data_IF_793188120885
#
_entry.id   IF_793188120885
#
_cell.length_a   1.000
_cell.length_b   1.000
_cell.length_c   1.000
_cell.angle_alpha   90.00
_cell.angle_beta   90.00
_cell.angle_gamma   90.00
#
_symmetry.space_group_name_H-M   'P 1'
#
loop_
_entity.id
_entity.type
_entity.pdbx_description
1 polymer ?
#
# COMPACT_ATOMS: atom_id res chain seq x y z
N UNK A 1 27.24 10.90 -11.03
CA UNK A 1 25.71 10.57 -11.48
C UNK A 1 25.44 9.04 -11.35
N UNK A 2 24.09 8.86 -10.44
CA UNK A 2 23.84 7.51 -10.02
C UNK A 2 23.00 7.63 -10.87
N UNK A 3 23.32 5.92 -11.80
CA UNK A 3 21.95 5.61 -13.06
C UNK A 3 20.95 5.23 -11.97
N UNK A 4 19.51 6.23 -11.98
CA UNK A 4 18.77 6.03 -11.54
C UNK A 4 18.31 4.65 -12.68
N UNK A 5 17.41 3.75 -12.39
CA UNK A 5 17.08 2.69 -12.59
C UNK A 5 15.24 2.98 -13.32
N UNK A 6 14.94 2.74 -14.60
CA UNK A 6 13.15 2.72 -14.51
C UNK A 6 12.32 2.23 -13.43
N UNK A 7 12.61 1.42 -12.87
CA UNK A 7 12.27 1.13 -11.56
C UNK A 7 12.00 1.77 -10.72
N UNK A 8 13.27 2.69 -10.42
CA UNK A 8 13.25 3.93 -9.11
C UNK A 8 12.42 5.15 -9.61
N UNK A 9 12.22 5.07 -10.72
CA UNK A 9 11.39 6.15 -11.80
C UNK A 9 10.03 6.12 -11.67
N UNK A 10 9.75 5.13 -11.62
CA UNK A 10 8.01 4.20 -11.39
C UNK A 10 8.04 3.85 -9.57
N UNK A 11 8.73 3.79 -8.54
CA UNK A 11 8.56 3.65 -7.46
C UNK A 11 8.28 5.74 -6.82
N UNK A 12 9.59 5.96 -7.08
CA UNK A 12 9.25 7.40 -7.00
C UNK A 12 8.13 7.96 -7.12
N UNK A 13 7.63 7.93 -8.85
CA UNK A 13 6.49 8.65 -9.15
C UNK A 13 4.88 7.88 -8.25
N UNK A 14 4.88 6.31 -8.17
CA UNK A 14 3.98 5.95 -7.57
C UNK A 14 4.09 6.44 -5.98
N UNK A 15 4.83 7.19 -5.48
CA UNK A 15 4.79 7.48 -4.12
C UNK A 15 4.06 9.01 -4.27
N UNK A 16 4.44 9.60 -5.06
CA UNK A 16 4.04 10.85 -5.45
C UNK A 16 2.79 11.21 -5.39
N UNK A 17 2.18 10.06 -6.45
CA UNK A 17 0.81 9.78 -6.56
C UNK A 17 0.23 9.57 -5.31
N UNK A 18 0.47 8.70 -4.86
CA UNK A 18 -0.12 8.14 -2.91
C UNK A 18 -0.12 9.03 -2.03
N UNK A 19 1.13 9.69 -2.31
CA UNK A 19 1.08 11.57 -1.58
C UNK A 19 -0.16 11.89 -1.52
N UNK A 20 -0.17 12.54 -3.12
CA UNK A 20 -1.63 13.43 -3.24
C UNK A 20 -2.66 12.91 -3.15
N UNK A 21 -2.76 11.42 -2.78
CA UNK A 21 -4.14 11.03 -2.18
C UNK A 21 -4.78 10.79 -0.86
N UNK A 22 -3.54 11.37 -0.36
CA UNK A 22 -3.86 11.57 1.23
C UNK A 22 -4.03 12.83 1.91
N UNK A 23 -5.36 13.45 2.41
CA UNK A 23 -5.60 14.49 3.11
C UNK A 23 -4.04 14.55 4.51
N UNK A 24 -3.50 15.69 4.60
CA UNK A 24 -2.50 16.04 5.99
C UNK A 24 -3.07 16.31 6.56
N UNK A 25 -4.53 16.91 6.94
CA UNK A 25 -5.32 17.00 7.89
C UNK A 25 -5.95 15.76 8.80
N UNK A 26 -6.07 14.09 8.14
CA UNK A 26 -5.75 13.23 8.71
C UNK A 26 -5.04 11.97 8.87
N UNK A 27 -4.36 12.16 7.66
CA UNK A 27 -2.80 11.38 8.08
C UNK A 27 -1.70 12.45 7.50
N UNK A 28 -0.48 11.81 8.24
CA UNK A 28 1.08 12.03 8.55
C UNK A 28 1.39 10.69 7.96
N UNK A 29 2.00 11.06 6.92
CA UNK A 29 3.00 9.82 6.17
C UNK A 29 4.41 10.18 6.70
N UNK A 30 4.91 8.58 7.34
CA UNK A 30 6.52 8.91 7.33
C UNK A 30 6.69 8.00 6.20
N UNK A 31 7.68 8.51 5.26
CA UNK A 31 8.09 7.46 4.22
C UNK A 31 9.49 7.26 5.17
N UNK A 32 9.96 5.81 4.79
CA UNK A 32 11.55 5.80 5.45
C UNK A 32 12.32 5.76 4.02
N UNK A 33 12.24 5.50 2.95
CA UNK A 33 12.82 5.43 2.18
C UNK A 33 13.41 7.36 1.82
N UNK A 34 12.32 7.85 1.98
CA UNK A 34 12.70 9.78 2.28
C UNK A 34 14.16 9.52 3.47
N UNK A 35 13.90 8.94 4.62
CA UNK A 35 14.83 9.36 5.80
C UNK A 35 16.11 8.29 6.13
N UNK A 36 15.97 7.20 5.30
CA UNK A 36 16.86 6.41 5.58
C UNK A 36 17.70 6.17 4.20
N UNK A 37 17.33 5.79 3.38
CA UNK A 37 18.20 6.16 2.24
C UNK A 37 19.03 4.15 2.06
N UNK A 38 18.07 3.40 2.75
CA UNK A 38 18.32 2.33 2.58
C UNK A 38 17.52 1.32 3.92
N UNK A 39 16.95 0.16 2.72
CA UNK A 39 15.65 -0.63 4.02
C UNK A 39 16.42 -1.24 4.81
N UNK A 40 16.26 -0.18 5.74
CA UNK A 40 15.99 -1.02 7.54
C UNK A 40 14.64 -1.89 7.38
N UNK A 41 14.16 -2.11 6.72
CA UNK A 41 12.55 -2.82 6.81
C UNK A 41 12.21 -2.69 5.50
N UNK A 42 12.77 -4.30 5.33
CA UNK A 42 12.25 -5.33 3.77
C UNK A 42 10.46 -4.93 3.77
N UNK A 43 10.08 -4.96 4.72
CA UNK A 43 8.78 -5.26 4.48
C UNK A 43 7.93 -4.72 4.80
N UNK A 44 8.10 -3.12 5.28
CA UNK A 44 7.94 -1.68 4.86
C UNK A 44 7.92 -0.41 4.87
N UNK A 45 7.48 0.18 3.90
CA UNK A 45 7.43 1.04 3.14
C UNK A 45 7.56 2.99 4.25
N UNK A 46 6.98 2.33 5.02
CA UNK A 46 7.01 3.62 6.59
C UNK A 46 5.44 3.46 6.96
N UNK A 47 4.99 4.83 7.73
CA UNK A 47 3.77 4.57 8.43
C UNK A 47 3.37 5.67 8.58
N UNK A 48 1.99 5.48 8.42
CA UNK A 48 0.66 6.28 8.73
C UNK A 48 0.63 6.50 10.21
N UNK A 49 0.30 8.10 10.19
CA UNK A 49 -0.15 8.60 11.75
C UNK A 49 -1.85 8.81 11.49
N UNK A 50 -2.66 8.47 12.35
CA UNK A 50 -3.81 9.17 12.01
C UNK A 50 -3.83 10.63 13.27
N UNK A 51 -4.80 11.48 12.61
CA UNK A 51 -5.12 12.70 12.79
C UNK A 51 -6.71 12.82 12.73
N UNK A 52 -7.25 14.01 13.54
CA UNK A 52 -8.73 14.49 13.82
C UNK A 52 -9.77 15.18 12.86
N UNK A 53 -8.34 15.56 11.51
CA UNK A 53 -9.42 16.72 10.43
C UNK A 53 -8.64 18.09 11.19
N UNK A 54 -8.49 18.17 12.55
CA UNK A 54 -7.42 19.40 12.80
C UNK A 54 -6.31 19.32 12.91
N UNK A 55 -5.44 17.71 12.21
CA UNK A 55 -3.94 17.70 12.08
C UNK A 55 -3.76 17.50 13.94
N UNK A 56 -4.15 17.11 14.82
CA UNK A 56 -4.02 16.56 15.99
C UNK A 56 -3.86 14.87 15.93
N UNK A 57 -2.88 14.79 17.05
CA UNK A 57 -2.71 13.05 16.37
C UNK A 57 -3.41 12.21 17.51
N UNK A 58 -4.04 11.10 16.68
CA UNK A 58 -5.07 10.24 17.45
C UNK A 58 -4.19 9.13 18.17
N UNK A 59 -2.83 9.87 17.89
CA UNK A 59 -1.90 8.81 18.82
C UNK A 59 -2.42 7.04 18.57
N UNK A 60 -2.51 7.05 16.96
CA UNK A 60 -2.77 5.73 16.43
C UNK A 60 -1.59 6.03 15.09
N UNK A 61 -1.58 5.08 14.71
CA UNK A 61 -0.93 4.83 13.06
C UNK A 61 -0.87 2.99 12.84
N UNK A 62 -0.79 2.77 11.71
CA UNK A 62 -0.39 1.65 11.45
C UNK A 62 0.84 1.73 10.00
N UNK A 63 0.98 0.54 9.75
CA UNK A 63 2.51 0.49 8.51
C UNK A 63 1.60 0.53 7.22
N UNK A 64 2.54 0.59 6.21
CA UNK A 64 1.84 -0.16 4.83
C UNK A 64 2.86 -0.02 4.40
N UNK A 65 2.94 -1.01 3.01
CA UNK A 65 3.83 -1.22 1.82
C UNK A 65 3.21 -0.77 0.78
N UNK A 66 4.12 -0.33 0.05
CA UNK A 66 3.96 0.51 -1.69
C UNK A 66 3.79 -0.27 -2.73
N UNK A 67 3.56 -0.84 -3.71
CA UNK A 67 3.90 -1.28 -4.99
C UNK A 67 3.18 -0.30 -6.33
N UNK A 68 4.40 0.18 -7.09
CA UNK A 68 3.96 0.88 -7.81
C UNK A 68 4.39 0.53 -9.22
N UNK A 69 3.18 0.15 -10.15
CA UNK A 69 3.37 -0.50 -11.07
C UNK A 69 2.59 0.64 -12.83
N UNK A 70 3.82 -0.05 -13.68
CA UNK A 70 3.59 1.01 -14.91
C UNK A 70 2.86 0.01 -16.22
N UNK A 71 1.94 0.00 -16.81
CA UNK A 71 1.29 -0.87 -17.82
C UNK A 71 0.60 -2.16 -17.35
N UNK A 72 -0.04 -1.97 -16.09
CA UNK A 72 -0.80 -3.05 -15.49
C UNK A 72 -1.84 -3.64 -16.67
N UNK A 73 -1.08 -4.97 -17.15
CA UNK A 73 -1.72 -5.99 -18.36
C UNK A 73 -3.34 -5.78 -17.51
N UNK A 74 -3.91 -5.86 -16.36
CA UNK A 74 -5.24 -5.85 -15.68
C UNK A 74 -5.18 -5.28 -14.59
N UNK A 75 -5.99 -3.65 -15.18
CA UNK A 75 -5.54 -3.01 -14.40
C UNK A 75 -6.76 -3.37 -12.87
N UNK A 76 -7.74 -4.40 -12.87
CA UNK A 76 -8.92 -4.50 -11.92
C UNK A 76 -8.10 -5.60 -11.09
N UNK A 77 -7.13 -6.34 -11.40
CA UNK A 77 -6.34 -7.01 -10.31
C UNK A 77 -4.80 -7.20 -9.82
N UNK A 78 -4.48 -7.09 -9.05
CA UNK A 78 -3.13 -6.79 -8.15
C UNK A 78 -2.44 -8.99 -8.04
N UNK A 79 -1.71 -9.65 -8.63
CA UNK A 79 -0.82 -10.63 -7.97
C UNK A 79 -0.48 -10.25 -7.00
N UNK A 80 -0.31 -10.35 -5.54
CA UNK A 80 0.50 -10.74 -4.63
C UNK A 80 1.39 -11.68 -4.17
N UNK A 81 2.65 -11.76 -3.84
CA UNK A 81 3.59 -13.05 -3.74
C UNK A 81 3.13 -13.21 -2.81
N UNK A 82 3.12 -14.65 -2.15
CA UNK A 82 2.68 -15.98 -1.15
C UNK A 82 3.27 -14.86 0.11
N UNK A 83 5.06 -14.43 0.20
CA UNK A 83 5.84 -13.98 1.49
C UNK A 83 5.21 -12.65 1.96
N UNK A 84 4.69 -11.20 0.74
CA UNK A 84 3.99 -10.65 1.52
C UNK A 84 2.77 -10.58 1.81
N UNK A 85 2.13 -11.52 1.47
CA UNK A 85 0.26 -11.83 2.16
C UNK A 85 0.68 -12.80 4.00
N UNK A 86 1.84 -13.28 3.66
CA UNK A 86 2.24 -13.91 5.14
C UNK A 86 2.33 -13.04 5.97
N UNK A 87 3.10 -12.02 5.33
CA UNK A 87 3.75 -10.92 6.50
C UNK A 87 2.99 -9.70 7.03
N UNK A 88 1.54 -9.56 6.12
CA UNK A 88 0.33 -8.67 6.26
C UNK A 88 0.04 -9.42 7.04
N UNK A 89 -0.32 -10.84 7.23
CA UNK A 89 -1.35 -11.67 7.96
C UNK A 89 -0.90 -11.72 9.55
N UNK A 90 0.68 -12.07 9.29
CA UNK A 90 1.48 -12.23 10.60
C UNK A 90 1.83 -11.26 11.49
N UNK A 91 2.07 -10.00 10.93
CA UNK A 91 2.66 -8.80 11.41
C UNK A 91 1.27 -8.22 12.36
N UNK A 92 2.12 -7.70 13.48
CA UNK A 92 1.39 -7.25 14.85
C UNK A 92 0.97 -5.69 14.61
N UNK A 93 1.63 -5.05 13.73
CA UNK A 93 1.04 -3.95 13.55
C UNK A 93 0.09 -4.06 12.11
N UNK A 94 -0.94 -3.21 12.54
CA UNK A 94 -2.09 -3.36 11.22
C UNK A 94 -1.23 -2.48 10.14
N UNK A 95 -1.20 -3.39 9.03
CA UNK A 95 -0.09 -2.98 7.50
C UNK A 95 -1.38 -3.14 6.24
N UNK A 96 -1.52 -2.05 5.49
CA UNK A 96 -2.24 -2.10 4.45
C UNK A 96 -1.14 -1.86 3.18
N UNK A 97 -1.27 -2.58 1.89
CA UNK A 97 -0.91 -2.92 1.10
C UNK A 97 -1.65 -2.02 0.30
N UNK A 98 -0.64 -0.82 -0.43
CA UNK A 98 -0.95 0.19 -1.36
C UNK A 98 -0.36 -0.27 -2.73
N UNK A 99 -1.74 -0.03 -3.39
CA UNK A 99 -1.08 -0.71 -5.12
C UNK A 99 -1.08 0.54 -5.87
N UNK A 100 -0.23 1.31 -6.53
CA UNK A 100 -0.81 2.43 -7.22
C UNK A 100 -0.57 1.93 -8.76
N UNK A 101 -1.50 2.27 -9.70
CA UNK A 101 -1.35 2.25 -10.99
C UNK A 101 -0.45 3.87 -11.30
N UNK A 102 0.29 3.95 -12.07
CA UNK A 102 1.38 5.22 -12.41
C UNK A 102 0.75 5.73 -13.35
N UNK A 103 0.08 5.03 -14.25
CA UNK A 103 -0.06 5.73 -16.24
C UNK A 103 -1.56 5.76 -15.81
N UNK A 104 -2.63 5.54 -14.96
CA UNK A 104 -3.75 5.74 -14.57
C UNK A 104 -3.98 6.74 -13.18
N UNK A 105 -2.91 7.16 -12.90
CA UNK A 105 -2.91 8.21 -11.47
C UNK A 105 -3.89 7.74 -10.53
N UNK A 106 -3.56 6.49 -10.42
CA UNK A 106 -4.68 5.48 -8.90
C UNK A 106 -4.12 4.87 -8.51
N UNK A 107 -4.44 5.20 -6.89
CA UNK A 107 -4.54 4.05 -5.87
C UNK A 107 -5.29 3.42 -5.15
N UNK A 108 -4.75 1.76 -5.09
CA UNK A 108 -5.66 1.09 -4.12
C UNK A 108 -5.46 0.77 -3.10
N UNK A 109 -5.86 0.46 -2.29
CA UNK A 109 -5.68 -0.24 -0.65
C UNK A 109 -5.96 -1.82 -0.78
N UNK A 110 -5.80 -2.79 -0.28
CA UNK A 110 -5.65 -3.57 0.62
C UNK A 110 -5.30 -4.07 2.11
N UNK A 111 -6.48 -4.74 2.78
CA UNK A 111 -6.16 -4.81 4.17
C UNK A 111 -6.85 -5.84 4.19
N UNK A 112 -5.93 -7.24 4.37
CA UNK A 112 -6.05 -8.16 4.97
C UNK A 112 -6.53 -8.71 5.94
N UNK A 113 -7.92 -9.18 6.31
CA UNK A 113 -8.21 -9.04 7.74
C UNK A 113 -8.65 -10.76 8.17
N UNK A 114 -9.38 -11.27 8.61
CA UNK A 114 -9.75 -12.75 9.09
C UNK A 114 -10.57 -13.07 8.25
N UNK A 115 -11.31 -12.24 7.92
CA UNK A 115 -12.59 -12.85 6.10
C UNK A 115 -11.99 -13.28 5.08
N UNK A 116 -10.90 -12.29 4.79
CA UNK A 116 -10.26 -11.67 3.24
C UNK A 116 -8.99 -13.49 3.77
N UNK A 117 -8.52 -13.61 5.19
CA UNK A 117 -7.48 -14.23 5.05
C UNK A 117 -8.46 -16.10 4.42
N UNK A 118 -9.19 -16.26 5.54
CA UNK A 118 -9.89 -17.32 4.94
C UNK A 118 -10.23 -17.77 3.87
N UNK A 119 -10.67 -16.54 3.08
CA UNK A 119 -10.84 -16.92 1.30
C UNK A 119 -9.75 -17.42 0.52
N UNK A 120 -8.43 -16.87 1.50
CA UNK A 120 -7.76 -17.04 0.28
C UNK A 120 -6.75 -18.40 0.29
N UNK A 121 -7.26 -19.30 0.87
CA UNK A 121 -7.45 -20.71 0.97
C UNK A 121 -6.06 -20.99 0.92
N UNK A 122 -5.02 -20.43 1.77
CA UNK A 122 -3.86 -20.57 1.66
C UNK A 122 -2.92 -21.89 2.38
N UNK A 123 -3.62 -22.80 2.89
CA UNK A 123 -2.67 -23.84 3.35
C UNK A 123 -2.53 -25.00 2.23
N UNK A 124 -3.36 -24.33 0.92
CA UNK A 124 -3.50 -25.36 -0.11
C UNK A 124 -2.05 -25.31 -1.15
N UNK A 125 -0.74 -24.46 -0.93
CA UNK A 125 0.09 -24.36 -1.38
C UNK A 125 0.76 -22.94 -1.01
N UNK A 126 1.99 -23.02 -1.83
CA UNK A 126 2.90 -21.57 -1.90
C UNK A 126 2.65 -20.55 -2.58
N UNK A 127 1.95 -20.43 -3.47
CA UNK A 127 1.66 -19.59 -4.62
C UNK A 127 0.71 -18.57 -3.66
N UNK A 128 1.31 -17.28 -4.87
CA UNK A 128 0.56 -15.72 -4.59
C UNK A 128 -1.03 -16.27 -4.50
N UNK A 129 -1.70 -15.33 -4.18
CA UNK A 129 -2.96 -14.75 -4.59
C UNK A 129 -2.98 -13.60 -5.69
N UNK A 130 -4.20 -13.02 -6.67
CA UNK A 130 -4.53 -12.26 -7.00
C UNK A 130 -5.74 -11.15 -6.15
N UNK A 131 -5.29 -10.08 -5.81
CA UNK A 131 -6.57 -9.10 -5.25
C UNK A 131 -7.28 -8.42 -6.22
N UNK A 132 -8.68 -8.40 -6.04
CA UNK A 132 -9.74 -7.34 -6.76
C UNK A 132 -9.11 -6.15 -6.41
N UNK A 133 -9.31 -5.66 -7.58
CA UNK A 133 -8.97 -3.58 -7.23
C UNK A 133 -10.11 -2.79 -7.62
N UNK A 134 -11.14 -3.10 -8.08
CA UNK A 134 -12.26 -2.40 -8.23
C UNK A 134 -12.92 -1.95 -7.45
N UNK A 135 -13.05 -2.77 -5.93
CA UNK A 135 -14.29 -2.02 -5.07
C UNK A 135 -12.96 -1.38 -4.15
N UNK A 136 -11.64 -1.33 -4.50
CA UNK A 136 -10.40 -0.70 -3.00
C UNK A 136 -9.87 0.52 -3.39
N UNK A 137 -10.43 1.50 -4.75
CA UNK A 137 -9.99 3.00 -5.06
C UNK A 137 -9.92 3.83 -3.79
N UNK A 138 -8.98 4.55 -3.54
CA UNK A 138 -8.49 5.44 -2.86
C UNK A 138 -9.23 6.71 -3.48
N UNK A 139 -10.16 6.87 -3.32
CA UNK A 139 -10.34 8.28 -3.85
C UNK A 139 -11.26 9.41 -3.00
N UNK A 140 -10.52 10.87 -2.68
CA UNK A 140 -11.60 11.78 -2.15
C UNK A 140 -11.43 11.61 -0.50
N UNK A 141 -9.79 10.73 -0.26
CA UNK A 141 -9.39 10.93 1.30
C UNK A 141 -10.09 9.58 1.90
N UNK A 142 -11.13 8.52 1.09
CA UNK A 142 -11.72 8.13 1.58
C UNK A 142 -11.46 6.31 0.97
N UNK A 143 -11.14 5.30 1.43
CA UNK A 143 -11.68 4.50 0.87
C UNK A 143 -13.10 3.97 0.42
N UNK A 144 -13.67 3.80 -0.82
CA UNK A 144 -14.85 3.79 -1.26
C UNK A 144 -14.70 1.84 -0.81
N UNK A 145 -15.66 2.14 0.67
CA UNK A 145 -16.25 0.54 0.84
C UNK A 145 -17.60 0.96 0.23
N UNK A 146 -17.57 -0.62 -0.95
CA UNK A 146 -18.42 -0.76 -1.64
C UNK A 146 -19.63 -1.75 -0.57
N UNK A 147 -20.55 -1.20 0.28
CA UNK A 147 -21.31 -1.76 1.07
C UNK A 147 -22.22 -2.89 0.74
#
# INVERSE_FOLDING_TARGET
>A
MSKYTMQDTIEENGRKIFENALDTNYFLLNDFAKTVGKDKYPDIDGQIRLRDGNRTYLNRYLHYQLKSHQQIKNPEKYYCPRKIINYLIDTNVPTILLVVDVDRQRTYWIFIDAQIESNLNLKKDNKGRSFDLTSNVISNNSAELNA
#
